data_IF_740474523242
#
_entry.id   IF_740474523242
#
_cell.length_a   1.000
_cell.length_b   1.000
_cell.length_c   1.000
_cell.angle_alpha   90.00
_cell.angle_beta   90.00
_cell.angle_gamma   90.00
#
_symmetry.space_group_name_H-M   'P 1'
#
loop_
_entity.id
_entity.type
_entity.pdbx_description
1 polymer ?
#
# COMPACT_ATOMS: atom_id res chain seq x y z
N UNK A 1 -16.38 5.05 10.50
CA UNK A 1 -15.15 5.22 9.99
C UNK A 1 -14.00 7.18 9.43
N UNK A 2 -13.30 7.65 9.72
CA UNK A 2 -13.73 8.71 9.36
C UNK A 2 -13.13 8.64 7.74
N UNK A 3 -13.28 9.69 7.03
CA UNK A 3 -12.03 9.77 5.74
C UNK A 3 -10.68 9.84 6.02
N UNK A 4 -9.95 9.02 5.45
CA UNK A 4 -8.36 8.63 5.63
C UNK A 4 -7.93 10.24 5.26
N UNK A 5 -6.95 10.89 5.98
CA UNK A 5 -6.15 11.95 4.96
C UNK A 5 -5.69 11.55 3.59
N UNK A 6 -5.58 12.80 3.23
CA UNK A 6 -4.97 12.29 1.45
C UNK A 6 -2.91 11.75 1.30
N UNK A 7 -2.29 12.04 2.53
CA UNK A 7 -1.41 11.16 2.16
C UNK A 7 -1.59 9.87 2.97
N UNK A 8 -2.51 9.28 3.54
CA UNK A 8 -2.48 8.07 4.73
C UNK A 8 -3.37 7.11 2.94
N UNK A 9 -4.25 7.87 2.25
CA UNK A 9 -4.69 7.02 1.17
C UNK A 9 -3.31 6.72 0.19
N UNK A 10 -2.34 8.33 -0.46
CA UNK A 10 -1.17 7.82 -0.93
C UNK A 10 -0.68 6.87 -0.84
N UNK A 11 -0.22 6.19 0.71
CA UNK A 11 0.72 5.10 1.53
C UNK A 11 -0.04 4.07 1.18
N UNK A 12 -1.61 3.94 1.09
CA UNK A 12 -2.66 2.97 0.77
C UNK A 12 -1.98 2.64 -0.25
N UNK A 13 -2.28 3.17 -1.09
CA UNK A 13 -2.32 2.94 -2.76
C UNK A 13 -0.91 2.55 -3.17
N UNK A 14 0.30 2.95 -2.42
CA UNK A 14 1.77 2.38 -2.95
C UNK A 14 1.85 1.16 -2.53
N UNK A 15 1.46 0.78 -1.31
CA UNK A 15 1.37 -0.56 -0.33
C UNK A 15 0.61 -1.42 -1.45
N UNK A 16 -0.79 -1.31 -1.81
CA UNK A 16 -1.91 -1.91 -2.54
C UNK A 16 -0.94 -2.15 -4.37
N UNK A 17 -0.45 -1.08 -4.66
CA UNK A 17 -0.02 -1.52 -5.95
C UNK A 17 1.29 -2.18 -5.67
N UNK A 18 2.05 -2.32 -4.65
CA UNK A 18 3.06 -3.41 -4.50
C UNK A 18 2.49 -4.78 -4.25
N UNK A 19 1.58 -4.91 -2.93
CA UNK A 19 1.33 -6.16 -3.17
C UNK A 19 0.58 -6.77 -4.17
N UNK A 20 -0.16 -6.40 -4.87
CA UNK A 20 -0.84 -6.45 -6.09
C UNK A 20 0.14 -6.80 -6.94
N UNK A 21 1.37 -6.18 -7.20
CA UNK A 21 2.45 -6.80 -8.03
C UNK A 21 2.78 -8.19 -8.22
N UNK A 22 3.45 -8.60 -6.75
CA UNK A 22 3.85 -9.33 -5.76
C UNK A 22 3.25 -10.73 -5.51
N UNK A 23 2.35 -10.33 -4.84
CA UNK A 23 0.98 -11.47 -4.29
C UNK A 23 0.44 -12.12 -5.28
N UNK A 24 0.56 -14.02 -4.91
CA UNK A 24 -0.06 -14.51 -5.95
C UNK A 24 -0.68 -15.72 -4.93
N UNK A 25 -1.77 -15.90 -5.32
CA UNK A 25 -2.83 -16.99 -4.47
C UNK A 25 -2.09 -18.55 -4.85
N UNK A 26 -2.27 -18.97 -3.66
CA UNK A 26 -2.06 -20.53 -3.42
C UNK A 26 -0.33 -20.46 -3.72
N UNK A 27 0.51 -19.48 -3.70
CA UNK A 27 2.21 -20.01 -3.62
C UNK A 27 2.45 -19.27 -2.23
N UNK A 28 2.99 -20.29 -1.93
CA UNK A 28 3.66 -19.92 -0.50
C UNK A 28 4.70 -19.33 -0.40
N UNK A 29 5.37 -19.26 -1.24
CA UNK A 29 6.66 -18.13 -1.66
C UNK A 29 6.15 -17.05 -1.74
N UNK A 30 5.06 -16.86 -1.87
CA UNK A 30 4.36 -15.23 -2.56
C UNK A 30 3.06 -14.79 -1.48
N UNK A 31 2.92 -15.41 -0.78
CA UNK A 31 1.88 -15.11 0.64
C UNK A 31 2.38 -13.59 0.88
N UNK A 32 0.97 -12.67 1.40
CA UNK A 32 1.26 -11.76 1.99
C UNK A 32 2.35 -11.89 2.71
N UNK A 33 2.84 -12.13 3.64
CA UNK A 33 3.99 -12.39 4.42
C UNK A 33 5.22 -11.69 4.40
N UNK A 34 5.59 -13.09 2.77
CA UNK A 34 7.04 -12.92 2.63
C UNK A 34 6.92 -12.10 1.28
N UNK A 35 5.50 -11.00 0.97
CA UNK A 35 5.84 -9.79 -0.09
C UNK A 35 5.89 -8.65 1.16
N UNK A 36 5.10 -8.85 2.39
CA UNK A 36 5.66 -7.90 3.61
C UNK A 36 6.60 -7.32 3.20
N UNK A 37 7.21 -8.74 3.92
CA UNK A 37 8.74 -9.29 4.19
C UNK A 37 9.91 -8.37 3.30
N UNK A 38 9.72 -8.98 2.35
CA UNK A 38 10.43 -8.91 0.81
C UNK A 38 10.25 -7.30 -0.05
N UNK A 39 9.45 -6.72 -0.37
CA UNK A 39 8.71 -5.96 -0.96
C UNK A 39 8.25 -4.65 -0.46
N UNK A 40 7.29 -4.50 0.08
CA UNK A 40 6.72 -3.80 1.28
C UNK A 40 7.25 -2.91 2.24
N UNK A 41 8.17 -3.92 3.06
CA UNK A 41 9.14 -3.09 4.51
C UNK A 41 10.22 -2.40 3.81
N UNK A 42 11.24 -2.70 2.74
CA UNK A 42 11.70 -1.95 2.74
C UNK A 42 11.41 -0.44 1.81
N UNK A 43 9.83 -0.41 1.38
CA UNK A 43 9.61 0.59 0.80
C UNK A 43 8.79 1.43 1.64
N UNK A 44 8.31 1.03 2.36
CA UNK A 44 7.27 1.53 3.30
C UNK A 44 7.25 0.80 4.43
N UNK A 45 8.50 1.29 5.97
CA UNK A 45 8.56 0.43 6.74
C UNK A 45 7.00 0.69 7.97
N UNK A 46 6.18 -0.42 7.76
CA UNK A 46 5.22 -0.49 8.60
C UNK A 46 5.04 -2.21 9.07
N UNK A 47 4.78 -2.43 10.25
CA UNK A 47 4.34 -3.20 10.85
C UNK A 47 2.90 -4.51 9.44
N UNK A 48 3.49 -5.63 9.78
CA UNK A 48 2.47 -6.56 9.00
C UNK A 48 0.83 -5.74 8.68
N UNK A 49 0.35 -5.73 10.04
CA UNK A 49 -0.86 -5.96 10.73
C UNK A 49 -1.91 -4.41 9.85
N UNK A 50 -0.71 -3.27 9.84
CA UNK A 50 -1.10 -2.17 9.39
C UNK A 50 -0.64 -2.14 7.67
N UNK A 51 -0.52 -3.18 7.02
CA UNK A 51 -0.52 -3.91 5.77
C UNK A 51 -1.88 -4.28 5.41
N UNK A 52 -2.31 -5.12 6.65
CA UNK A 52 -3.38 -6.17 6.18
C UNK A 52 -4.54 -5.14 6.53
N UNK A 53 -4.32 -3.92 7.64
CA UNK A 53 -5.49 -2.88 7.75
C UNK A 53 -5.08 -2.00 6.17
N UNK A 54 -4.66 -2.05 5.49
CA UNK A 54 -4.70 -1.24 3.93
C UNK A 54 -5.29 -1.64 3.14
N UNK A 55 -4.90 -3.32 3.09
CA UNK A 55 -5.58 -4.27 2.15
C UNK A 55 -7.22 -4.34 1.91
N UNK A 56 -7.55 -4.31 3.20
CA UNK A 56 -9.16 -4.26 3.66
C UNK A 56 -9.76 -2.50 3.42
N UNK A 57 -8.81 -1.89 2.71
CA UNK A 57 -9.86 -0.29 2.94
C UNK A 57 -10.25 -0.42 1.29
N UNK A 58 -11.81 0.12 0.78
CA UNK A 58 -12.62 -0.21 0.34
C UNK A 58 -12.41 0.68 -0.70
N UNK A 59 -11.98 0.46 -2.18
CA UNK A 59 -11.63 1.09 -3.22
C UNK A 59 -12.38 2.33 -3.41
N UNK A 60 -13.48 2.59 -2.88
CA UNK A 60 -14.43 3.59 -2.83
C UNK A 60 -13.62 5.19 -2.35
N UNK A 61 -12.93 4.56 -1.58
CA UNK A 61 -11.90 5.73 -0.55
C UNK A 61 -10.82 6.26 -1.51
N UNK A 62 -10.13 5.49 -1.98
CA UNK A 62 -9.25 5.12 -3.52
C UNK A 62 -9.74 6.13 -4.45
N UNK A 63 -10.46 6.32 -4.77
CA UNK A 63 -11.38 6.78 -6.21
C UNK A 63 -10.93 8.37 -5.97
N UNK A 64 -10.92 8.73 -4.35
CA UNK A 64 -10.44 10.31 -4.85
C UNK A 64 -8.63 11.14 -4.98
N UNK A 65 -8.42 9.54 -5.51
CA UNK A 65 -6.95 10.39 -5.62
C UNK A 65 -6.98 10.13 -7.60
N UNK A 66 -7.36 11.00 -8.38
CA UNK A 66 -6.65 11.05 -9.27
C UNK A 66 -5.12 11.45 -9.46
N UNK A 67 -4.65 11.14 -10.27
CA UNK A 67 -2.71 11.24 -10.22
C UNK A 67 -3.28 12.54 -11.08
N UNK A 68 -3.43 13.98 -9.52
CA UNK A 68 -2.60 14.76 -9.70
C UNK A 68 -0.79 14.78 -9.80
N UNK A 69 -0.22 15.41 -10.86
CA UNK A 69 0.75 15.86 -11.23
C UNK A 69 1.67 16.49 -10.04
N UNK A 70 1.47 15.95 -8.53
CA UNK A 70 2.03 16.72 -7.17
C UNK A 70 3.58 16.60 -7.39
N UNK A 71 4.33 17.70 -7.95
CA UNK A 71 6.22 17.28 -8.15
C UNK A 71 6.62 17.35 -6.55
N UNK A 72 5.44 17.74 -5.39
CA UNK A 72 6.06 16.98 -4.39
C UNK A 72 5.91 15.94 -3.47
N UNK A 73 6.37 15.11 -5.13
CA UNK A 73 7.14 13.35 -4.29
C UNK A 73 8.53 13.50 -3.53
N UNK A 74 8.19 13.71 -2.23
CA UNK A 74 8.62 13.73 -0.85
C UNK A 74 10.19 12.89 -1.36
N UNK A 75 11.09 13.34 -1.99
CA UNK A 75 12.13 12.67 -2.37
C UNK A 75 12.62 12.01 -0.56
N UNK A 76 11.83 10.69 -0.19
CA UNK A 76 12.49 10.07 1.17
C UNK A 76 13.81 9.61 0.41
N UNK A 77 14.96 9.85 -0.26
CA UNK A 77 16.51 9.38 0.01
C UNK A 77 17.06 10.32 1.00
#
# INVERSE_FOLDING_TARGET
MGKHHINTLRRIRLVLDIVEKHYEPGNNAKNYYKVWERYVNPVYPCCYRTMLSYLKTPANELKGLEPTDDKRQLKLF
#
